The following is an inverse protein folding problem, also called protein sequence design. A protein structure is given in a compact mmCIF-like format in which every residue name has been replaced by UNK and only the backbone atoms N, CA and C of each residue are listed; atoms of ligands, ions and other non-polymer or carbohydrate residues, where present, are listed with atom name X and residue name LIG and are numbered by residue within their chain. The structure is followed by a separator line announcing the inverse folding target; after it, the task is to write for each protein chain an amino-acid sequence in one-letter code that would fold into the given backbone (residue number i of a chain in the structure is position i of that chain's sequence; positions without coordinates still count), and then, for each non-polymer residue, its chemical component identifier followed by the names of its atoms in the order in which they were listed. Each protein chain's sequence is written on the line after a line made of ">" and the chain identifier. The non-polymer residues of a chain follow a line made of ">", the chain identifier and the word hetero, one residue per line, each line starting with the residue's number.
data_IF_520695121882
#
_entry.id   IF_520695121882
#
_cell.length_a   1.000
_cell.length_b   1.000
_cell.length_c   1.000
_cell.angle_alpha   90.00
_cell.angle_beta   90.00
_cell.angle_gamma   90.00
#
_symmetry.space_group_name_H-M   'P 1'
#
loop_
_entity.id
_entity.type
_entity.pdbx_description
1 polymer ?
#
# COMPACT_ATOMS: atom_id res chain seq x y z
N UNK A 1 30.16 -4.94 -4.08
CA UNK A 1 30.41 -3.50 -3.32
C UNK A 1 29.68 -3.54 -1.75
N UNK A 2 30.30 -3.60 -0.95
CA UNK A 2 30.19 -3.38 0.48
C UNK A 2 29.06 -1.89 0.53
N UNK A 3 27.86 -2.10 1.35
CA UNK A 3 27.43 -0.48 1.29
C UNK A 3 26.96 -0.17 2.80
N UNK A 4 27.49 1.03 2.51
CA UNK A 4 27.35 1.81 4.20
C UNK A 4 26.08 1.65 4.81
N UNK A 5 25.56 1.64 6.06
CA UNK A 5 24.95 1.64 7.09
C UNK A 5 24.10 3.14 6.91
N UNK A 6 22.59 2.99 7.11
CA UNK A 6 21.83 4.27 6.99
C UNK A 6 22.13 5.14 7.88
N UNK A 7 22.69 5.25 9.14
CA UNK A 7 23.36 5.87 10.36
C UNK A 7 24.96 6.45 9.70
N UNK A 8 25.47 5.96 9.15
CA UNK A 8 27.04 6.45 7.99
C UNK A 8 26.20 7.47 6.73
N UNK A 9 25.33 7.35 5.97
CA UNK A 9 24.85 7.58 4.95
C UNK A 9 24.10 9.00 5.55
N UNK A 10 23.71 9.25 6.63
CA UNK A 10 23.25 10.23 7.15
C UNK A 10 23.87 11.29 7.70
N UNK A 11 24.77 10.77 8.39
CA UNK A 11 25.99 11.61 8.40
C UNK A 11 27.12 12.43 7.64
N UNK A 12 26.82 11.88 6.37
CA UNK A 12 27.37 12.21 5.02
C UNK A 12 26.28 13.40 3.99
N UNK A 13 25.15 12.91 4.74
CA UNK A 13 24.26 14.06 3.89
C UNK A 13 24.00 15.31 4.59
N UNK A 14 24.58 15.12 5.88
CA UNK A 14 24.33 16.20 6.70
C UNK A 14 25.80 17.49 6.49
N UNK A 15 26.43 16.89 5.99
CA UNK A 15 28.06 18.10 5.41
C UNK A 15 27.45 18.40 4.03
N UNK A 16 26.71 18.33 3.07
CA UNK A 16 26.45 18.52 1.99
C UNK A 16 25.56 19.20 1.95
N UNK A 17 25.43 20.73 0.82
CA UNK A 17 25.19 21.83 0.55
C UNK A 17 24.07 21.37 -0.25
N UNK A 18 23.16 22.46 -0.08
CA UNK A 18 21.83 22.15 -0.93
C UNK A 18 21.41 22.00 -2.42
N UNK A 19 22.99 22.38 -3.35
CA UNK A 19 22.71 22.10 -4.22
C UNK A 19 23.60 20.54 -4.77
N UNK A 20 23.94 20.01 -3.85
CA UNK A 20 25.15 18.79 -3.66
C UNK A 20 23.96 17.94 -3.26
N UNK A 21 23.27 18.19 -2.57
CA UNK A 21 21.78 17.21 -1.89
C UNK A 21 20.97 17.37 -3.23
N UNK A 22 20.51 18.11 -3.77
CA UNK A 22 19.49 18.25 -5.03
C UNK A 22 20.35 17.32 -5.70
N UNK A 23 21.36 17.01 -6.54
CA UNK A 23 22.51 16.07 -7.27
C UNK A 23 22.21 15.04 -6.74
N UNK A 24 22.06 14.47 -5.72
CA UNK A 24 22.00 13.03 -5.14
C UNK A 24 20.82 12.83 -5.11
N UNK A 25 19.81 13.41 -4.66
CA UNK A 25 18.16 13.29 -4.73
C UNK A 25 17.39 13.04 -6.49
N UNK A 26 18.26 13.88 -7.20
CA UNK A 26 18.19 13.27 -8.83
C UNK A 26 18.42 11.99 -9.07
N UNK A 27 19.87 11.84 -8.46
CA UNK A 27 20.52 10.52 -9.25
C UNK A 27 20.05 9.64 -8.75
N UNK A 28 19.30 9.58 -7.08
CA UNK A 28 18.52 8.52 -7.38
C UNK A 28 17.34 7.81 -7.54
N UNK A 29 16.22 9.52 -8.14
CA UNK A 29 15.21 9.40 -8.65
C UNK A 29 15.55 9.07 -10.10
N UNK A 30 16.53 9.29 -10.64
CA UNK A 30 17.05 8.70 -12.36
C UNK A 30 17.71 7.55 -12.42
N UNK A 31 17.91 6.84 -11.45
CA UNK A 31 18.37 5.30 -10.85
C UNK A 31 17.62 4.47 -11.08
N UNK A 32 16.29 4.78 -9.95
CA UNK A 32 15.18 3.12 -9.88
C UNK A 32 14.05 4.02 -9.95
N UNK A 33 13.14 3.75 -11.29
CA UNK A 33 11.50 3.91 -11.05
C UNK A 33 10.65 3.82 -9.57
N UNK A 34 10.93 3.05 -8.29
CA UNK A 34 10.41 3.38 -7.36
C UNK A 34 11.21 4.72 -6.76
N UNK A 35 12.49 5.02 -6.75
CA UNK A 35 12.92 5.96 -6.14
C UNK A 35 11.96 7.41 -6.76
N UNK A 36 12.19 7.27 -8.10
CA UNK A 36 11.02 8.61 -8.80
C UNK A 36 9.75 8.40 -8.31
N UNK A 37 9.29 7.43 -7.81
CA UNK A 37 7.82 7.21 -7.20
C UNK A 37 7.99 7.72 -6.15
N UNK A 38 8.39 7.52 -4.86
CA UNK A 38 8.74 7.77 -4.20
C UNK A 38 8.71 9.27 -3.80
N UNK A 39 9.95 9.90 -4.70
CA UNK A 39 10.39 11.50 -4.09
C UNK A 39 9.06 11.82 -4.65
N UNK A 40 8.29 11.75 -5.75
CA UNK A 40 6.79 12.51 -6.65
C UNK A 40 5.87 11.80 -5.77
N UNK A 41 5.80 10.95 -4.53
CA UNK A 41 4.93 11.31 -3.24
C UNK A 41 5.48 12.38 -2.45
N UNK A 42 6.68 12.19 -1.74
CA UNK A 42 7.09 12.99 -1.13
C UNK A 42 7.00 14.36 -1.14
N UNK A 43 7.07 15.09 -2.46
CA UNK A 43 7.41 15.94 -3.21
C UNK A 43 6.05 16.79 -3.67
N UNK A 44 5.27 16.28 -3.94
CA UNK A 44 3.91 16.49 -4.50
C UNK A 44 2.62 16.38 -4.17
N UNK A 45 2.60 14.75 -2.90
CA UNK A 45 1.57 14.39 -2.58
C UNK A 45 1.07 14.02 -0.99
N UNK A 46 1.94 14.56 -0.60
CA UNK A 46 2.15 13.73 1.08
C UNK A 46 1.15 15.60 1.65
N UNK A 47 1.15 16.23 1.27
CA UNK A 47 0.63 17.37 1.45
C UNK A 47 -0.94 17.48 1.76
N UNK A 48 -1.41 16.22 0.89
CA UNK A 48 -2.82 15.83 0.72
C UNK A 48 -3.05 14.64 0.65
N UNK A 49 -2.97 13.92 1.60
CA UNK A 49 -3.16 12.06 1.88
C UNK A 49 -4.72 11.94 1.15
N UNK A 50 -6.06 12.55 1.29
CA UNK A 50 -6.70 12.23 1.12
C UNK A 50 -6.68 11.91 -0.85
N UNK A 51 -6.65 12.88 -1.10
CA UNK A 51 -6.22 12.99 -2.62
C UNK A 51 -5.71 11.69 -2.98
N UNK A 52 -4.21 11.21 -2.55
CA UNK A 52 -3.50 10.21 -2.66
C UNK A 52 -3.73 9.20 -2.18
N UNK A 53 -4.82 8.73 -1.50
CA UNK A 53 -5.52 7.78 -0.86
C UNK A 53 -6.83 7.21 -2.30
N UNK A 54 -7.56 8.28 -2.79
CA UNK A 54 -8.42 7.98 -3.98
C UNK A 54 -7.67 7.64 -4.91
N UNK A 55 -5.99 8.38 -5.07
CA UNK A 55 -5.77 7.85 -6.47
C UNK A 55 -5.02 6.50 -6.05
N UNK A 56 -4.53 5.84 -5.01
CA UNK A 56 -4.53 4.67 -4.86
C UNK A 56 -5.51 3.30 -4.86
N UNK A 57 -6.86 3.73 -4.11
CA UNK A 57 -8.23 3.54 -4.63
C UNK A 57 -8.32 3.01 -6.18
N UNK A 58 -8.42 3.95 -7.46
CA UNK A 58 -8.37 4.32 -8.66
C UNK A 58 -7.68 2.95 -8.98
N UNK A 59 -6.16 2.77 -8.68
CA UNK A 59 -4.88 1.78 -9.00
C UNK A 59 -5.12 0.99 -8.53
N UNK A 60 -6.43 0.42 -7.54
CA UNK A 60 -6.17 -0.75 -7.10
C UNK A 60 -7.62 -1.49 -8.10
N UNK A 61 -8.39 -0.24 -8.85
CA UNK A 61 -9.77 -0.60 -9.31
C UNK A 61 -9.25 -1.34 -10.54
N UNK A 62 -8.19 -0.81 -10.85
CA UNK A 62 -7.57 -0.40 -12.24
C UNK A 62 -6.67 -2.08 -12.63
N UNK A 63 -6.31 -2.44 -11.59
CA UNK A 63 -5.66 -3.36 -11.55
C UNK A 63 -6.72 -4.72 -11.27
N UNK A 64 -7.43 -4.71 -11.04
CA UNK A 64 -8.41 -5.41 -10.55
C UNK A 64 -9.19 -5.47 -11.87
N UNK A 65 -9.42 -4.60 -12.97
CA UNK A 65 -10.52 -4.59 -13.61
C UNK A 65 -10.02 -5.60 -14.99
N UNK A 66 -8.62 -6.32 -14.71
CA UNK A 66 -8.17 -7.24 -15.60
C UNK A 66 -8.26 -8.38 -15.38
N UNK A 67 -8.82 -8.70 -13.83
CA UNK A 67 -9.86 -9.82 -13.42
C UNK A 67 -10.31 -10.82 -14.39
N UNK A 68 -9.60 -12.10 -14.25
CA UNK A 68 -10.60 -13.05 -15.13
C UNK A 68 -11.33 -14.22 -14.38
N UNK A 69 -12.37 -14.45 -14.36
CA UNK A 69 -13.35 -15.19 -13.26
C UNK A 69 -12.96 -16.47 -13.55
N UNK A 70 -12.64 -16.68 -15.11
CA UNK A 70 -13.02 -17.95 -15.08
C UNK A 70 -11.42 -19.25 -15.08
N UNK A 71 -10.74 -17.97 -14.69
CA UNK A 71 -9.40 -19.30 -14.34
C UNK A 71 -8.68 -18.71 -13.22
N UNK A 72 -8.84 -19.59 -11.93
CA UNK A 72 -8.45 -19.06 -10.48
C UNK A 72 -6.94 -19.09 -10.58
N UNK A 73 -6.26 -19.31 -11.60
CA UNK A 73 -4.67 -19.26 -11.63
C UNK A 73 -4.79 -17.68 -12.04
N UNK A 74 -5.29 -16.99 -12.63
CA UNK A 74 -5.10 -15.89 -13.04
C UNK A 74 -5.61 -14.83 -12.63
N UNK A 75 -6.89 -15.20 -11.89
CA UNK A 75 -7.82 -14.20 -10.79
C UNK A 75 -6.28 -14.27 -9.85
N UNK A 76 -5.48 -15.17 -8.91
CA UNK A 76 -4.69 -15.56 -8.15
C UNK A 76 -3.81 -14.26 -8.81
N UNK A 77 -3.26 -14.19 -9.37
CA UNK A 77 -1.86 -13.16 -10.71
C UNK A 77 -2.74 -11.80 -10.40
N UNK A 78 -4.04 -11.55 -10.73
CA UNK A 78 -4.03 -10.33 -10.71
C UNK A 78 -4.55 -9.98 -9.23
N UNK A 79 -4.85 -10.80 -8.10
CA UNK A 79 -5.01 -9.86 -6.99
C UNK A 79 -3.90 -9.87 -6.42
N UNK A 80 -2.88 -10.68 -6.62
CA UNK A 80 -1.27 -10.28 -6.05
C UNK A 80 -0.97 -9.12 -6.53
N UNK A 81 -1.01 -8.83 -7.58
CA UNK A 81 -0.78 -7.46 -8.36
C UNK A 81 -1.18 -5.96 -7.78
N UNK A 82 -2.99 -6.13 -7.69
CA UNK A 82 -3.21 -5.49 -7.13
C UNK A 82 -2.62 -5.14 -5.21
N UNK A 83 -2.65 -6.34 -4.78
CA UNK A 83 -1.85 -6.05 -3.37
C UNK A 83 -0.57 -5.72 -3.38
N UNK A 84 0.39 -5.94 -4.25
CA UNK A 84 1.54 -5.43 -4.59
C UNK A 84 1.53 -4.04 -4.62
N UNK A 85 0.73 -3.53 -5.51
CA UNK A 85 0.85 -1.96 -5.81
C UNK A 85 0.27 -1.40 -4.66
N UNK A 86 -0.91 -2.20 -4.06
CA UNK A 86 -1.34 -1.06 -2.48
C UNK A 86 -0.41 -1.43 -1.84
N UNK A 87 0.61 -2.12 -1.53
CA UNK A 87 1.62 -2.59 -0.08
C UNK A 87 2.68 -1.25 -0.99
N UNK A 88 2.86 -0.96 -2.18
CA UNK A 88 4.01 0.00 -2.35
C UNK A 88 3.64 1.03 -2.07
N UNK A 89 2.37 1.87 -2.59
CA UNK A 89 2.03 3.06 -1.98
C UNK A 89 1.69 2.80 -0.69
N UNK A 90 1.51 2.36 0.23
CA UNK A 90 1.04 2.09 1.72
C UNK A 90 2.28 2.60 2.43
N UNK A 91 3.65 2.08 1.65
CA UNK A 91 5.17 2.38 2.12
C UNK A 91 5.25 3.77 1.73
N UNK A 92 5.09 4.00 0.67
CA UNK A 92 5.69 5.19 0.37
C UNK A 92 4.40 6.74 1.06
N UNK A 93 3.66 6.12 1.99
CA UNK A 93 2.68 7.22 2.45
C UNK A 93 3.24 7.26 3.73
N UNK A 94 3.83 5.82 4.32
CA UNK A 94 4.22 5.71 5.95
C UNK A 94 3.06 5.95 7.05
N UNK A 95 1.92 6.40 6.39
CA UNK A 95 0.51 6.95 7.82
C UNK A 95 0.09 5.74 8.11
N UNK A 96 -0.51 5.50 9.53
CA UNK A 96 -1.34 4.58 9.85
C UNK A 96 -2.25 4.58 9.73
N UNK A 97 -3.24 6.03 9.16
CA UNK A 97 -4.71 5.90 8.54
C UNK A 97 -4.54 5.37 7.01
N UNK A 98 -4.06 5.81 6.35
CA UNK A 98 -3.47 5.33 4.99
C UNK A 98 -3.36 4.03 4.99
N UNK A 99 -2.21 3.33 5.58
CA UNK A 99 -2.31 1.74 6.29
C UNK A 99 -3.68 1.49 5.88
N UNK A 100 -4.45 1.36 7.10
CA UNK A 100 -5.81 0.97 7.76
C UNK A 100 -6.97 1.25 6.13
N UNK A 101 -6.97 2.50 5.82
CA UNK A 101 -8.03 2.59 4.43
C UNK A 101 -7.56 1.78 3.30
N UNK A 102 -6.42 1.91 2.84
CA UNK A 102 -6.30 1.14 1.64
C UNK A 102 -6.04 -0.30 1.55
N UNK A 103 -5.64 -0.93 2.81
CA UNK A 103 -6.30 -2.65 3.09
C UNK A 103 -7.71 -2.63 2.93
N UNK A 104 -8.91 -2.16 3.62
CA UNK A 104 -9.83 -2.43 3.37
C UNK A 104 -10.28 -2.26 2.23
N UNK A 105 -9.87 -0.60 1.83
CA UNK A 105 -10.74 -0.50 0.31
C UNK A 105 -10.11 -2.08 -0.71
N UNK A 106 -8.84 -2.45 -0.30
CA UNK A 106 -8.56 -3.98 -1.30
C UNK A 106 -9.01 -4.36 -0.95
N UNK A 107 -9.23 -5.23 0.10
CA UNK A 107 -10.34 -6.04 0.58
C UNK A 107 -11.91 -5.53 0.29
N UNK A 108 -12.48 -4.39 0.35
CA UNK A 108 -13.73 -4.68 -0.20
C UNK A 108 -13.63 -4.97 -1.56
N UNK A 109 -12.59 -4.11 -2.47
CA UNK A 109 -12.78 -4.77 -3.47
C UNK A 109 -12.50 -6.19 -4.40
N UNK A 110 -11.90 -6.97 -3.28
CA UNK A 110 -11.41 -8.56 -3.51
C UNK A 110 -12.71 -8.87 -3.38
N UNK A 111 -13.90 -8.73 -1.96
CA UNK A 111 -15.02 -9.29 -2.04
C UNK A 111 -16.02 -8.46 -3.42
N UNK A 112 -15.69 -7.86 -3.44
CA UNK A 112 -16.42 -6.89 -4.80
C UNK A 112 -16.70 -7.70 -6.07
N UNK A 113 -15.29 -8.73 -6.75
CA UNK A 113 -15.12 -9.52 -7.30
C UNK A 113 -16.04 -10.84 -7.61
N UNK A 114 -16.50 -11.14 -6.42
CA UNK A 114 -17.88 -12.25 -6.30
C UNK A 114 -16.86 -13.21 -6.44
N UNK A 115 -15.65 -13.76 -6.45
CA UNK A 115 -14.43 -14.55 -6.88
C UNK A 115 -15.00 -15.86 -5.37
N UNK A 116 -15.27 -16.80 -5.37
CA UNK A 116 -15.29 -17.93 -4.17
C UNK A 116 -13.87 -18.44 -3.99
N UNK A 117 -13.09 -16.97 -3.79
CA UNK A 117 -11.78 -17.02 -2.98
C UNK A 117 -11.13 -18.23 -1.48
N UNK A 118 -12.29 -18.06 -1.41
CA UNK A 118 -12.10 -19.21 0.11
C UNK A 118 -11.86 -20.79 0.01
N UNK A 119 -12.69 -20.69 -1.20
CA UNK A 119 -12.15 -21.98 -2.06
C UNK A 119 -10.77 -22.32 -1.84
N UNK A 120 -10.15 -21.29 -2.13
CA UNK A 120 -8.45 -21.36 -2.63
C UNK A 120 -7.69 -21.29 -1.45
N UNK A 121 -6.98 -22.12 -0.51
CA UNK A 121 -5.97 -21.89 0.57
C UNK A 121 -5.35 -20.53 0.41
N UNK A 122 -5.02 -20.24 -0.92
CA UNK A 122 -3.82 -19.10 -1.32
C UNK A 122 -4.53 -18.02 -1.16
N UNK A 123 -5.89 -18.03 -1.40
CA UNK A 123 -6.20 -16.26 -1.81
C UNK A 123 -6.74 -16.28 0.12
N UNK A 124 -7.58 -17.42 0.43
CA UNK A 124 -8.16 -16.90 1.77
C UNK A 124 -7.27 -16.46 3.18
N UNK A 125 -5.80 -17.00 2.60
CA UNK A 125 -4.67 -16.92 3.18
C UNK A 125 -4.14 -15.34 3.29
N UNK A 126 -4.45 -14.87 2.09
CA UNK A 126 -4.24 -13.55 1.73
C UNK A 126 -5.09 -12.64 2.29
N UNK A 127 -6.63 -12.91 2.05
CA UNK A 127 -7.48 -12.06 2.99
C UNK A 127 -7.33 -12.00 3.79
N UNK A 128 -7.34 -13.18 4.75
CA UNK A 128 -7.20 -13.36 6.22
C UNK A 128 -5.99 -12.47 6.76
N UNK A 129 -4.92 -12.53 6.12
CA UNK A 129 -3.93 -11.93 6.26
C UNK A 129 -3.98 -10.11 6.03
N UNK A 130 -4.47 -9.62 5.39
CA UNK A 130 -5.02 -8.53 5.43
C UNK A 130 -5.56 -8.24 6.36
N UNK A 131 -6.54 -8.83 6.86
CA UNK A 131 -7.29 -8.62 8.40
C UNK A 131 -6.55 -8.40 9.16
N UNK A 132 -6.04 -9.22 9.61
CA UNK A 132 -4.50 -9.27 10.38
C UNK A 132 -4.22 -7.84 11.08
N UNK A 133 -3.49 -7.45 9.39
CA UNK A 133 -2.52 -6.15 9.39
C UNK A 133 -3.35 -5.35 9.73
N UNK A 134 -4.73 -5.07 9.51
CA UNK A 134 -5.49 -4.11 9.51
C UNK A 134 -6.14 -3.72 11.17
N UNK A 135 -6.19 -5.36 11.43
CA UNK A 135 -6.38 -5.42 12.96
C UNK A 135 -5.21 -4.61 13.74
N UNK A 136 -4.08 -5.04 13.53
CA UNK A 136 -2.85 -4.52 14.10
C UNK A 136 -2.48 -2.92 13.84
N UNK A 137 -2.89 -2.73 12.57
CA UNK A 137 -2.36 -1.43 12.87
C UNK A 137 -3.61 -0.03 13.47
N UNK A 138 -4.80 0.00 13.27
CA UNK A 138 -5.80 -0.25 13.71
C UNK A 138 -5.92 -0.16 15.34
N UNK A 139 -5.88 -1.18 16.16
CA UNK A 139 -5.25 -0.98 17.56
C UNK A 139 -4.20 0.26 18.13
N UNK A 140 -3.33 0.60 16.69
CA UNK A 140 -2.67 1.73 17.20
C UNK A 140 -2.78 3.04 16.91
N UNK A 141 -4.10 3.45 16.62
CA UNK A 141 -4.81 4.44 16.04
C UNK A 141 -5.26 4.87 17.24
N UNK A 142 -5.73 6.73 17.32
CA UNK A 142 -6.53 6.97 18.47
C UNK A 142 -7.94 6.23 18.14
N UNK A 143 -9.04 6.39 19.57
CA UNK A 143 -9.98 5.26 19.74
C UNK A 143 -10.97 5.65 18.93
N UNK A 144 -11.16 7.48 18.41
CA UNK A 144 -11.96 7.98 17.50
C UNK A 144 -12.10 7.70 16.59
N UNK A 145 -11.20 6.88 15.87
CA UNK A 145 -10.13 6.80 14.28
C UNK A 145 -10.40 5.17 14.56
N UNK A 146 -9.99 4.22 15.78
CA UNK A 146 -10.57 2.75 15.90
C UNK A 146 -12.43 2.42 15.74
N UNK A 147 -13.28 3.15 16.28
CA UNK A 147 -14.18 3.44 15.88
C UNK A 147 -14.83 3.66 14.54
N UNK A 148 -14.36 4.57 14.12
CA UNK A 148 -15.03 5.14 13.16
C UNK A 148 -14.63 3.64 11.72
N UNK A 149 -13.13 2.69 11.87
CA UNK A 149 -13.16 2.03 10.79
C UNK A 149 -13.51 0.84 11.25
N UNK A 150 -13.75 0.36 12.90
CA UNK A 150 -14.85 -0.56 13.04
C UNK A 150 -15.68 -1.22 12.33
N UNK A 151 -16.77 -0.68 11.77
CA UNK A 151 -17.93 -0.85 11.28
C UNK A 151 -17.59 -1.69 9.73
N UNK A 152 -16.76 -0.40 9.70
CA UNK A 152 -15.85 -1.60 8.03
C UNK A 152 -15.45 -2.92 8.01
N UNK A 153 -14.66 -3.14 8.98
CA UNK A 153 -13.67 -4.16 9.17
C UNK A 153 -14.82 -5.09 9.50
N UNK A 154 -16.36 -5.11 10.22
CA UNK A 154 -16.77 -6.01 10.40
C UNK A 154 -17.71 -6.62 9.52
N UNK A 155 -17.89 -5.82 8.65
CA UNK A 155 -18.91 -6.02 6.98
C UNK A 155 -17.90 -6.74 6.47
N UNK A 156 -16.70 -6.44 6.40
CA UNK A 156 -15.10 -7.78 5.60
C UNK A 156 -15.51 -8.94 6.29
N UNK A 157 -15.69 -9.18 7.54
CA UNK A 157 -15.69 -10.81 7.88
C UNK A 157 -16.62 -11.22 8.37
N UNK A 158 -18.06 -10.51 7.80
CA UNK A 158 -19.29 -11.39 7.78
C UNK A 158 -19.54 -12.04 6.79
N UNK A 159 -19.27 -11.75 5.27
CA UNK A 159 -19.74 -12.27 4.35
C UNK A 159 -18.58 -13.03 3.83
N UNK A 160 -19.57 -14.26 4.34
CA UNK A 160 -18.86 -15.87 3.29
C UNK A 160 -19.95 -16.39 3.19
#
# INVERSE_FOLDING_TARGET
>A
MSAYSISHIKKELQVLDSEQLQQVILRLGKYKVENKELLSYLLFKAHDEAIFIDEVKEGIDESLSTLNDTNLYWAKKTIRKALRFANKNIRYSGLKETEVEIRIYFCQQMKATGLPFQRSTALDNLYNGQLKKIEKVLSTLHEDLQFDYQQQIEELRIAG
#
